data_IF_774000510619
#
_entry.id   IF_774000510619
#
_cell.length_a   1.000
_cell.length_b   1.000
_cell.length_c   1.000
_cell.angle_alpha   90.00
_cell.angle_beta   90.00
_cell.angle_gamma   90.00
#
_symmetry.space_group_name_H-M   'P 1'
#
loop_
_entity.id
_entity.type
_entity.pdbx_description
1 polymer ?
#
# COMPACT_ATOMS: atom_id res chain seq x y z
N UNK A 1 3.51 -38.53 -22.12
CA UNK A 1 2.63 -37.62 -20.71
C UNK A 1 3.15 -36.33 -20.73
N UNK A 2 2.11 -35.72 -20.77
CA UNK A 2 2.81 -34.09 -21.64
C UNK A 2 2.30 -33.51 -19.85
N UNK A 3 3.26 -32.95 -19.10
CA UNK A 3 3.39 -31.80 -18.28
C UNK A 3 2.82 -30.66 -18.85
N UNK A 4 1.19 -30.77 -18.89
CA UNK A 4 0.61 -28.90 -19.39
C UNK A 4 1.06 -28.00 -18.56
N UNK A 5 1.76 -27.15 -18.85
CA UNK A 5 1.56 -25.72 -18.32
C UNK A 5 2.41 -25.11 -17.12
N UNK A 6 3.50 -25.90 -16.93
CA UNK A 6 4.30 -25.46 -15.67
C UNK A 6 5.05 -23.65 -16.20
N UNK A 7 4.31 -22.87 -15.33
CA UNK A 7 4.64 -21.77 -15.37
C UNK A 7 6.04 -21.22 -14.78
N UNK A 8 6.94 -20.29 -15.74
CA UNK A 8 8.25 -20.55 -15.41
C UNK A 8 8.33 -19.52 -13.91
N UNK A 9 8.40 -20.93 -12.94
CA UNK A 9 9.30 -20.09 -11.80
C UNK A 9 9.54 -18.28 -11.32
N UNK A 10 10.51 -18.42 -11.90
CA UNK A 10 11.14 -17.11 -11.96
C UNK A 10 10.20 -16.23 -12.46
N UNK A 11 9.32 -16.56 -14.17
CA UNK A 11 8.73 -15.44 -14.35
C UNK A 11 7.06 -15.19 -13.32
N UNK A 12 7.23 -16.14 -12.48
CA UNK A 12 5.86 -16.17 -11.50
C UNK A 12 6.57 -15.46 -10.35
N UNK A 13 7.70 -15.57 -10.02
CA UNK A 13 8.24 -14.59 -9.03
C UNK A 13 8.38 -13.15 -9.06
N UNK A 14 9.00 -12.82 -10.45
CA UNK A 14 9.06 -11.52 -11.26
C UNK A 14 7.82 -10.77 -10.92
N UNK A 15 6.92 -11.51 -11.66
CA UNK A 15 5.05 -11.41 -11.79
C UNK A 15 4.58 -10.50 -10.38
N UNK A 16 4.79 -11.24 -9.52
CA UNK A 16 4.27 -11.58 -8.09
C UNK A 16 5.05 -10.31 -7.47
N UNK A 17 6.19 -9.84 -7.70
CA UNK A 17 6.99 -8.88 -7.17
C UNK A 17 6.89 -7.03 -7.83
N UNK A 18 6.38 -7.29 -9.67
CA UNK A 18 6.24 -6.17 -9.73
C UNK A 18 4.75 -6.25 -9.13
N UNK A 19 3.78 -6.81 -9.49
CA UNK A 19 2.23 -6.44 -8.93
C UNK A 19 2.27 -5.66 -7.27
N UNK A 20 3.01 -6.25 -6.30
CA UNK A 20 3.20 -6.37 -5.04
C UNK A 20 3.61 -4.58 -5.10
N UNK A 21 4.67 -4.09 -5.59
CA UNK A 21 5.25 -2.73 -5.99
C UNK A 21 4.11 -1.91 -6.09
N UNK A 22 3.17 -2.31 -7.42
CA UNK A 22 2.53 -1.61 -7.48
C UNK A 22 1.06 -1.47 -7.27
N UNK A 23 0.65 -2.28 -6.63
CA UNK A 23 -0.34 -2.55 -5.01
C UNK A 23 0.16 -1.38 -4.22
N UNK A 24 1.79 -1.23 -3.63
CA UNK A 24 2.50 -0.36 -2.88
C UNK A 24 1.60 1.07 -2.95
N UNK A 25 1.98 1.64 -4.53
CA UNK A 25 1.64 2.81 -5.09
C UNK A 25 0.42 3.17 -4.59
N UNK A 26 -0.94 1.55 -5.15
CA UNK A 26 -2.57 2.32 -4.35
C UNK A 26 -2.20 2.87 -3.20
N UNK A 27 -1.03 2.46 -2.34
CA UNK A 27 -1.63 2.79 -0.53
C UNK A 27 -0.95 4.05 -0.90
N UNK A 28 -0.33 4.92 -1.77
CA UNK A 28 0.58 6.27 -1.73
C UNK A 28 1.74 6.10 -1.27
N UNK A 29 2.56 4.90 -1.26
CA UNK A 29 3.91 4.48 -1.03
C UNK A 29 4.48 4.75 -2.49
N UNK A 30 5.20 5.77 -2.26
CA UNK A 30 6.39 6.18 -3.18
C UNK A 30 7.97 5.21 -3.59
N UNK A 31 8.19 5.50 -4.52
CA UNK A 31 9.73 4.84 -4.51
C UNK A 31 10.48 4.99 -2.98
N UNK A 32 11.11 4.04 -2.88
CA UNK A 32 11.94 4.34 -0.91
C UNK A 32 13.17 4.08 -1.56
N UNK A 33 14.00 4.56 -0.93
CA UNK A 33 15.77 4.46 -1.18
C UNK A 33 16.26 5.02 -0.03
N UNK A 34 15.66 4.48 1.18
CA UNK A 34 16.11 4.04 2.61
C UNK A 34 16.74 3.22 3.27
N UNK A 35 16.10 1.58 2.69
CA UNK A 35 16.99 0.52 2.80
C UNK A 35 16.84 -0.18 1.71
N UNK A 36 16.80 -1.86 1.51
CA UNK A 36 16.58 -2.75 1.13
C UNK A 36 15.21 -3.17 0.51
N UNK A 37 14.74 -3.01 -0.26
CA UNK A 37 12.74 -3.04 -0.48
C UNK A 37 12.21 -3.27 -1.64
N UNK A 38 11.01 -3.94 -1.18
CA UNK A 38 10.54 -4.09 -2.89
C UNK A 38 10.05 -2.74 -3.05
N UNK A 39 9.97 -1.63 -2.56
CA UNK A 39 9.04 -0.38 -3.03
C UNK A 39 10.52 0.65 -3.57
N UNK A 40 11.62 0.11 -4.34
CA UNK A 40 12.68 0.75 -4.54
C UNK A 40 12.83 0.64 -6.41
N UNK A 41 12.78 2.02 -7.05
CA UNK A 41 12.98 2.36 -8.12
C UNK A 41 13.83 1.20 -8.58
N UNK A 42 13.88 0.87 -10.03
CA UNK A 42 14.79 -0.15 -11.21
C UNK A 42 14.55 0.26 -12.14
N UNK A 43 15.66 0.91 -12.80
CA UNK A 43 15.74 1.09 -14.57
C UNK A 43 16.21 -0.09 -15.43
N UNK A 44 16.76 -1.52 -14.71
CA UNK A 44 16.75 -2.57 -15.53
C UNK A 44 16.49 -3.88 -14.84
N UNK A 45 16.45 -4.91 -15.39
CA UNK A 45 15.93 -6.43 -14.87
C UNK A 45 17.01 -6.66 -14.43
N UNK A 46 17.91 -6.63 -14.19
CA UNK A 46 19.17 -7.05 -13.33
C UNK A 46 19.35 -6.79 -12.05
N UNK A 47 18.86 -5.17 -12.17
CA UNK A 47 18.70 -4.27 -10.45
C UNK A 47 17.45 -5.05 -10.26
N UNK A 48 16.44 -4.90 -10.68
CA UNK A 48 15.09 -5.84 -10.11
C UNK A 48 15.29 -6.39 -9.71
N UNK A 49 15.78 -8.02 -10.53
CA UNK A 49 15.69 -9.70 -9.53
C UNK A 49 16.91 -9.24 -8.48
N UNK A 50 17.81 -8.16 -8.29
CA UNK A 50 18.46 -8.25 -6.87
C UNK A 50 17.99 -7.45 -5.70
N UNK A 51 16.80 -6.82 -6.13
CA UNK A 51 16.03 -6.29 -5.01
C UNK A 51 15.49 -7.44 -4.03
N UNK A 52 15.01 -6.96 -3.05
CA UNK A 52 13.80 -8.05 -2.00
C UNK A 52 13.08 -8.04 -2.61
N UNK A 53 11.74 -9.22 -2.37
CA UNK A 53 10.34 -8.85 -1.92
C UNK A 53 9.60 -8.72 -1.23
N UNK A 54 10.17 -8.05 0.15
CA UNK A 54 9.82 -7.70 0.90
C UNK A 54 9.83 -5.71 1.52
N UNK A 55 8.75 -5.47 2.23
CA UNK A 55 9.07 -4.24 2.52
C UNK A 55 10.44 -3.89 3.97
N UNK A 56 11.07 -2.58 3.53
CA UNK A 56 11.85 -2.43 4.73
C UNK A 56 10.37 -1.64 5.87
N UNK A 57 11.41 -1.33 6.68
CA UNK A 57 10.04 -0.96 7.91
C UNK A 57 9.56 -0.01 7.79
N UNK A 58 10.33 1.20 6.95
CA UNK A 58 9.79 2.47 6.69
C UNK A 58 8.31 2.22 5.79
N UNK A 59 8.55 1.80 5.12
CA UNK A 59 7.50 1.14 3.90
C UNK A 59 6.53 0.23 4.85
N UNK A 60 6.71 -0.63 5.20
CA UNK A 60 5.68 -1.75 6.35
C UNK A 60 5.03 -0.70 7.18
N UNK A 61 5.60 0.35 7.86
CA UNK A 61 4.95 1.43 8.58
C UNK A 61 4.13 1.96 7.73
N UNK A 62 4.01 3.22 6.84
CA UNK A 62 3.32 3.42 6.20
C UNK A 62 2.00 2.58 5.80
N UNK A 63 2.63 0.96 5.02
CA UNK A 63 1.25 0.70 4.62
C UNK A 63 0.67 0.27 5.82
N UNK A 64 1.00 -0.13 7.36
CA UNK A 64 0.29 -0.41 8.34
C UNK A 64 -0.48 0.66 9.26
N UNK A 65 0.11 2.08 8.58
CA UNK A 65 -0.57 3.24 9.00
C UNK A 65 -1.45 3.66 8.02
N UNK A 66 -1.97 2.83 6.74
CA UNK A 66 -3.31 3.03 5.62
C UNK A 66 -4.01 2.00 6.12
N UNK A 67 -3.60 0.21 6.13
CA UNK A 67 -4.84 -0.51 6.36
C UNK A 67 -4.95 -0.67 7.69
N UNK A 68 -4.07 -0.51 8.87
CA UNK A 68 -3.60 -1.02 10.35
C UNK A 68 -3.76 -2.28 10.79
N UNK A 69 -2.93 -3.28 9.75
CA UNK A 69 -3.08 -4.69 10.39
C UNK A 69 -2.03 -4.93 11.35
N UNK A 70 -2.15 -6.27 11.97
CA UNK A 70 -1.34 -6.92 12.71
C UNK A 70 0.42 -7.49 11.95
N UNK A 71 1.76 -7.12 12.46
CA UNK A 71 2.82 -6.53 11.92
C UNK A 71 3.16 -8.98 11.89
N UNK A 72 3.00 -9.30 12.83
CA UNK A 72 3.17 -10.51 12.80
C UNK A 72 2.31 -11.38 12.34
N UNK A 73 0.66 -11.60 12.14
CA UNK A 73 0.03 -12.40 11.84
C UNK A 73 0.20 -11.97 10.40
N UNK A 74 0.60 -10.84 9.87
CA UNK A 74 0.95 -10.70 8.45
C UNK A 74 2.14 -11.73 7.85
N UNK A 75 3.59 -11.19 8.51
CA UNK A 75 4.11 -12.05 8.43
C UNK A 75 3.98 -13.78 8.01
N UNK A 76 3.10 -14.02 9.47
CA UNK A 76 2.73 -15.17 9.25
C UNK A 76 2.24 -15.70 8.08
N UNK A 77 0.94 -15.01 7.34
CA UNK A 77 0.40 -15.80 6.32
C UNK A 77 1.59 -15.61 4.99
N UNK A 78 2.41 -14.40 5.03
CA UNK A 78 3.62 -14.52 4.13
C UNK A 78 4.44 -15.48 3.90
N UNK A 79 4.30 -16.14 5.04
CA UNK A 79 5.63 -17.44 5.52
C UNK A 79 4.87 -18.81 4.74
N UNK A 80 3.54 -18.77 5.16
CA UNK A 80 2.62 -19.84 4.23
C UNK A 80 3.08 -19.86 3.21
N UNK A 81 2.27 -18.83 2.47
CA UNK A 81 2.67 -18.77 1.06
C UNK A 81 3.61 -18.56 0.36
N UNK A 82 5.00 -18.26 0.75
CA UNK A 82 6.49 -18.54 0.52
C UNK A 82 6.51 -19.81 0.26
N UNK A 83 6.45 -20.79 1.00
CA UNK A 83 6.87 -21.71 1.70
C UNK A 83 6.25 -22.77 0.61
N UNK A 84 4.80 -22.15 0.05
CA UNK A 84 4.11 -23.13 -0.65
C UNK A 84 4.64 -22.88 -2.08
N UNK A 85 5.13 -22.07 -2.47
CA UNK A 85 5.65 -21.24 -4.00
C UNK A 85 7.49 -21.92 -3.92
N UNK A 86 8.06 -22.36 -2.75
CA UNK A 86 9.31 -22.95 -2.53
C UNK A 86 10.30 -21.91 -2.84
N UNK A 87 10.20 -20.67 -2.28
CA UNK A 87 11.24 -19.28 -2.00
C UNK A 87 11.78 -19.30 -0.83
N UNK A 88 13.12 -19.85 -0.87
CA UNK A 88 13.84 -20.25 0.06
C UNK A 88 14.45 -19.32 0.73
N UNK A 89 14.91 -17.93 -0.03
CA UNK A 89 15.19 -16.83 0.37
C UNK A 89 14.36 -16.30 1.00
N UNK A 90 13.11 -15.94 0.67
CA UNK A 90 12.23 -15.57 1.31
C UNK A 90 11.26 -16.06 2.58
N UNK A 91 11.54 -17.42 2.84
CA UNK A 91 10.92 -18.46 3.88
C UNK A 91 11.95 -17.98 4.83
N UNK A 92 13.49 -18.10 4.37
CA UNK A 92 14.24 -17.73 5.82
C UNK A 92 14.36 -16.25 6.10
N UNK A 93 14.24 -15.20 5.60
CA UNK A 93 13.78 -14.15 5.59
C UNK A 93 12.74 -14.18 6.48
N UNK A 94 11.37 -14.02 6.51
CA UNK A 94 10.07 -14.38 7.23
C UNK A 94 10.42 -14.28 8.52
N UNK A 95 10.87 -16.23 8.10
CA UNK A 95 11.15 -17.16 9.74
C UNK A 95 11.93 -16.32 10.53
N UNK A 96 13.11 -16.01 10.48
CA UNK A 96 13.71 -14.59 11.42
C UNK A 96 13.10 -13.73 11.74
N UNK A 97 12.62 -12.81 10.46
CA UNK A 97 11.81 -11.78 11.16
C UNK A 97 10.74 -11.76 11.88
N UNK A 98 9.68 -13.04 11.93
CA UNK A 98 8.76 -13.57 12.87
C UNK A 98 9.39 -13.92 14.10
N UNK A 99 10.26 -14.82 14.10
CA UNK A 99 10.85 -15.14 15.49
C UNK A 99 11.37 -13.96 16.74
N UNK A 100 12.26 -12.67 15.76
CA UNK A 100 12.16 -11.72 16.18
C UNK A 100 11.52 -10.80 17.04
N UNK A 101 10.44 -11.08 15.83
CA UNK A 101 9.04 -10.60 16.33
C UNK A 101 8.63 -10.81 17.79
N UNK A 102 7.97 -11.87 17.58
CA UNK A 102 7.01 -12.80 18.59
C UNK A 102 7.61 -13.81 19.37
N UNK A 103 9.10 -14.72 19.28
CA UNK A 103 9.45 -15.71 19.81
C UNK A 103 9.15 -16.86 18.95
N UNK A 104 9.21 -17.62 19.73
CA UNK A 104 8.45 -19.06 19.02
C UNK A 104 6.94 -19.62 18.72
N UNK A 105 7.38 -18.54 17.60
CA UNK A 105 5.98 -18.56 16.76
C UNK A 105 4.86 -19.70 16.15
N UNK A 106 5.54 -20.98 16.46
CA UNK A 106 5.07 -22.17 16.25
C UNK A 106 4.22 -22.78 17.40
N UNK A 107 3.56 -21.75 18.26
CA UNK A 107 2.81 -21.37 19.82
C UNK A 107 1.20 -20.48 18.84
N UNK A 108 1.72 -20.27 18.39
CA UNK A 108 0.70 -19.08 17.38
C UNK A 108 -0.34 -20.34 16.58
N UNK A 109 -1.14 -20.36 17.13
CA UNK A 109 -2.26 -20.93 16.18
C UNK A 109 -2.66 -20.50 14.66
N UNK A 110 -3.16 -21.23 13.46
CA UNK A 110 -3.50 -20.34 12.66
C UNK A 110 -4.23 -19.78 12.56
N UNK A 111 -4.84 -18.70 11.81
CA UNK A 111 -5.42 -17.50 11.85
C UNK A 111 -6.95 -17.40 11.29
N UNK A 112 -7.84 -18.39 12.29
CA UNK A 112 -9.03 -18.23 11.51
C UNK A 112 -9.75 -16.79 12.23
N UNK A 113 -9.14 -16.23 12.34
CA UNK A 113 -9.54 -14.66 12.77
C UNK A 113 -10.22 -13.55 12.16
N UNK A 114 -9.69 -13.26 11.27
CA UNK A 114 -10.33 -12.46 10.42
C UNK A 114 -11.42 -12.90 8.67
N UNK A 115 -12.46 -13.76 8.97
CA UNK A 115 -13.32 -13.77 7.72
C UNK A 115 -14.50 -13.37 8.46
N UNK A 116 -14.69 -13.24 9.92
CA UNK A 116 -16.26 -12.77 10.63
C UNK A 116 -16.66 -11.43 10.67
N UNK A 117 -16.25 -10.97 10.11
CA UNK A 117 -16.71 -9.17 9.68
C UNK A 117 -17.91 -8.64 8.41
N UNK A 118 -18.35 -9.49 8.10
CA UNK A 118 -19.13 -9.03 6.92
C UNK A 118 -20.51 -10.30 7.14
N UNK A 119 -20.56 -10.21 8.25
CA UNK A 119 -22.61 -10.80 8.08
C UNK A 119 -23.41 -10.44 9.53
N UNK A 120 -23.99 -9.23 9.33
CA UNK A 120 -25.29 -8.60 9.98
C UNK A 120 -25.35 -7.66 9.67
N UNK A 121 -26.32 -7.10 8.75
CA UNK A 121 -27.69 -7.08 9.08
C UNK A 121 -28.00 -5.85 9.72
N UNK A 122 -28.55 -4.61 9.22
CA UNK A 122 -29.48 -3.85 9.22
C UNK A 122 -30.46 -3.69 7.71
N UNK A 123 -31.63 -4.60 7.51
CA UNK A 123 -32.54 -4.57 6.95
C UNK A 123 -33.07 -3.13 7.56
N UNK A 124 -33.23 -1.91 6.93
CA UNK A 124 -34.22 -0.78 7.24
C UNK A 124 -34.85 -0.46 6.01
N UNK A 125 -35.87 -0.83 5.57
CA UNK A 125 -37.13 -0.32 4.47
C UNK A 125 -37.18 0.80 5.03
N UNK A 126 -37.11 1.80 3.79
CA UNK A 126 -37.43 3.16 3.29
C UNK A 126 -38.01 3.00 2.18
N UNK A 127 -39.32 2.99 1.91
CA UNK A 127 -40.21 2.64 0.92
C UNK A 127 -40.17 4.49 0.55
N UNK A 128 -40.14 5.00 -0.60
CA UNK A 128 -40.41 5.74 -1.15
C UNK A 128 -41.48 6.81 -1.41
N UNK A 129 -42.34 7.50 -1.32
CA UNK A 129 -43.69 8.07 -1.65
C UNK A 129 -43.00 8.95 -2.73
N UNK A 130 -44.02 9.13 -3.80
CA UNK A 130 -43.84 10.04 -4.81
C UNK A 130 -45.06 10.65 -4.39
N UNK A 131 -45.17 12.08 -4.95
CA UNK A 131 -45.72 12.94 -4.88
C UNK A 131 -45.58 14.33 -6.26
N UNK A 132 -46.14 15.15 -6.79
CA UNK A 132 -46.34 15.95 -7.71
C UNK A 132 -46.35 17.40 -7.35
N UNK A 133 -45.41 18.00 -8.32
CA UNK A 133 -46.18 19.59 -8.37
C UNK A 133 -45.74 20.83 -7.55
N UNK A 134 -44.97 21.78 -7.59
CA UNK A 134 -45.18 23.29 -8.12
C UNK A 134 -44.31 23.81 -8.20
N UNK A 135 -44.58 25.38 -8.66
CA UNK A 135 -43.66 25.85 -9.16
C UNK A 135 -43.48 27.12 -8.26
N UNK A 136 -41.93 27.87 -8.41
CA UNK A 136 -41.88 29.79 -8.56
C UNK A 136 -41.85 30.13 -7.11
N UNK A 137 -40.40 30.39 -6.71
CA UNK A 137 -40.64 32.37 -6.73
C UNK A 137 -38.93 32.39 -6.23
N UNK A 138 -38.34 33.17 -6.78
CA UNK A 138 -37.25 34.10 -6.40
C UNK A 138 -36.94 34.57 -5.41
N UNK A 139 -36.03 34.83 -5.07
CA UNK A 139 -35.66 35.95 -3.91
C UNK A 139 -34.23 36.18 -3.39
N UNK A 140 -33.76 37.13 -3.72
CA UNK A 140 -32.09 37.60 -3.63
C UNK A 140 -32.00 37.69 -2.18
N UNK A 141 -30.35 37.59 -2.80
CA UNK A 141 -29.14 37.93 -1.66
C UNK A 141 -28.75 37.64 -0.20
N UNK A 142 -27.92 37.25 0.07
CA UNK A 142 -26.34 38.37 0.31
C UNK A 142 -25.50 37.42 0.95
N UNK A 143 -24.52 37.71 0.02
CA UNK A 143 -23.11 37.82 0.68
C UNK A 143 -22.68 37.10 2.22
N UNK A 144 -21.59 35.74 1.81
CA UNK A 144 -20.84 35.50 2.97
C UNK A 144 -19.72 34.66 2.17
N UNK A 145 -18.42 36.39 2.35
CA UNK A 145 -17.20 36.04 2.47
C UNK A 145 -16.55 34.77 2.06
N UNK A 146 -15.95 34.15 1.13
CA UNK A 146 -15.28 32.82 0.60
C UNK A 146 -13.46 33.57 1.35
N UNK A 147 -13.03 33.36 2.13
CA UNK A 147 -12.25 33.41 2.82
C UNK A 147 -10.92 32.74 1.94
N UNK A 148 -10.27 33.29 1.56
CA UNK A 148 -9.22 32.43 0.63
C UNK A 148 -7.75 32.76 1.99
N UNK A 149 -7.22 31.36 2.02
CA UNK A 149 -6.28 31.19 2.83
C UNK A 149 -5.11 30.95 1.62
N UNK A 150 -4.57 31.67 2.24
CA UNK A 150 -2.72 32.57 1.87
C UNK A 150 -1.52 31.04 2.20
N UNK A 151 -0.74 30.82 1.45
CA UNK A 151 -0.20 29.78 1.34
C UNK A 151 0.60 30.54 2.50
N UNK A 152 1.57 29.69 3.57
CA UNK A 152 2.69 29.85 4.26
C UNK A 152 3.92 30.13 3.91
N UNK A 153 4.89 30.83 4.67
CA UNK A 153 6.05 31.98 4.43
C UNK A 153 6.99 30.77 4.06
N UNK A 154 7.07 29.84 3.76
CA UNK A 154 7.92 29.08 3.77
C UNK A 154 8.79 28.67 2.45
N UNK A 155 7.90 28.58 1.66
CA UNK A 155 8.02 28.41 0.44
C UNK A 155 8.98 29.22 -0.99
N UNK A 156 8.51 30.59 -0.11
CA UNK A 156 9.46 32.08 -1.00
C UNK A 156 11.15 32.00 -1.03
N UNK A 157 11.40 31.22 -0.47
CA UNK A 157 13.33 31.40 -0.07
C UNK A 157 13.93 30.84 -0.68
N UNK A 158 13.16 29.10 -1.48
CA UNK A 158 14.10 28.41 -2.25
C UNK A 158 14.21 29.09 -3.80
N UNK A 159 13.33 29.08 -4.20
CA UNK A 159 13.32 29.51 -5.61
C UNK A 159 14.57 30.78 -6.17
N UNK A 160 14.91 31.72 -5.08
CA UNK A 160 15.64 32.86 -5.15
C UNK A 160 16.91 32.25 -4.95
N UNK A 161 17.65 31.50 -5.08
CA UNK A 161 18.85 30.62 -4.75
C UNK A 161 19.34 29.68 -6.32
N UNK A 162 18.19 29.10 -6.87
CA UNK A 162 18.42 28.15 -8.05
C UNK A 162 18.65 29.38 -9.69
N UNK A 163 18.18 30.55 -9.36
CA UNK A 163 18.49 31.68 -10.13
C UNK A 163 19.67 32.32 -10.39
N UNK A 164 20.49 32.24 -9.25
CA UNK A 164 21.70 32.71 -9.13
C UNK A 164 22.97 32.24 -9.31
N UNK A 165 23.28 30.68 -9.87
CA UNK A 165 24.05 29.71 -10.46
C UNK A 165 23.72 29.35 -11.83
N UNK A 166 22.66 30.51 -12.19
CA UNK A 166 22.56 30.18 -13.67
C UNK A 166 23.05 31.43 -14.70
N UNK A 167 23.42 32.51 -13.68
CA UNK A 167 24.04 33.97 -14.64
C UNK A 167 25.15 34.22 -14.33
N UNK A 168 26.40 33.16 -14.22
CA UNK A 168 28.18 33.07 -14.63
C UNK A 168 28.51 31.90 -14.68
N UNK A 169 27.68 31.78 -15.90
CA UNK A 169 28.37 31.07 -17.28
C UNK A 169 28.42 31.96 -18.42
#
# INVERSE_FOLDING_TARGET
MNKEGTVDSKLLFRSCKVLTHEAGHLFGIRHCTFYECLMCGCNHLQEFDKRPMYLCPVDLRKLQSSLKFDVAVRYKHLLEVVRDFGWEELTSFFHTRLTELVGDYTKCSPVEAERKTTANKSATTRTRPNEKSAATTATKNKNKKVQSLSPSPAVAERKKQRNRSRASK
#
